data_IF_906133997428
#
_entry.id   IF_906133997428
#
_cell.length_a   1.000
_cell.length_b   1.000
_cell.length_c   1.000
_cell.angle_alpha   90.00
_cell.angle_beta   90.00
_cell.angle_gamma   90.00
#
_symmetry.space_group_name_H-M   'P 1'
#
loop_
_entity.id
_entity.type
_entity.pdbx_description
1 polymer ?
#
# COMPACT_ATOMS: atom_id res chain seq x y z
N UNK A 1 8.35 -11.16 -14.30
CA UNK A 1 8.43 -12.57 -13.71
C UNK A 1 9.14 -12.49 -12.19
N UNK A 2 10.06 -11.69 -12.20
CA UNK A 2 10.49 -11.98 -11.35
C UNK A 2 9.95 -11.26 -9.43
N UNK A 3 8.78 -10.77 -9.87
CA UNK A 3 7.70 -10.48 -8.51
C UNK A 3 6.90 -11.61 -8.26
N UNK A 4 6.71 -12.48 -9.53
CA UNK A 4 5.95 -13.67 -9.18
C UNK A 4 6.72 -15.05 -8.61
N UNK A 5 8.08 -14.49 -8.06
CA UNK A 5 8.71 -15.44 -7.86
C UNK A 5 9.04 -15.17 -6.29
N UNK A 6 9.40 -13.84 -6.27
CA UNK A 6 9.35 -13.30 -4.82
C UNK A 6 8.20 -13.18 -3.84
N UNK A 7 6.73 -13.33 -4.57
CA UNK A 7 5.98 -13.39 -4.21
C UNK A 7 5.21 -14.71 -3.62
N UNK A 8 5.82 -16.18 -4.47
CA UNK A 8 5.11 -17.20 -4.21
C UNK A 8 6.43 -17.93 -3.35
N UNK A 9 7.41 -17.15 -2.73
CA UNK A 9 8.45 -17.90 -1.75
C UNK A 9 8.01 -17.53 -0.48
N UNK A 10 7.24 -16.14 -0.16
CA UNK A 10 6.55 -15.70 0.80
C UNK A 10 4.95 -16.08 0.99
N UNK A 11 4.19 -16.54 0.10
CA UNK A 11 2.86 -16.91 0.22
C UNK A 11 3.31 -18.22 1.01
N UNK A 12 3.99 -19.00 0.40
CA UNK A 12 4.94 -19.91 1.40
C UNK A 12 4.48 -20.32 2.49
N UNK A 13 5.26 -19.50 3.49
CA UNK A 13 5.40 -18.78 4.72
C UNK A 13 4.01 -18.69 5.27
N UNK A 14 3.34 -18.68 4.93
CA UNK A 14 2.41 -17.71 5.75
C UNK A 14 0.58 -19.11 5.33
N UNK A 15 1.18 -19.91 5.07
CA UNK A 15 0.23 -21.13 4.64
C UNK A 15 -1.34 -20.65 4.68
N UNK A 16 -1.24 -19.49 3.91
CA UNK A 16 -2.77 -19.28 2.96
C UNK A 16 -2.45 -19.87 1.67
N UNK A 17 -3.78 -20.17 1.68
CA UNK A 17 -3.88 -20.73 -0.15
C UNK A 17 -4.36 -19.47 -1.16
N UNK A 18 -3.68 -19.31 -2.46
CA UNK A 18 -3.75 -18.20 -3.00
C UNK A 18 -5.31 -17.26 -3.45
N UNK A 19 -6.48 -18.47 -3.53
CA UNK A 19 -7.65 -18.34 -3.23
C UNK A 19 -8.38 -17.43 -1.95
N UNK A 20 -7.42 -17.38 -0.81
CA UNK A 20 -7.99 -16.68 0.63
C UNK A 20 -7.51 -15.34 1.03
N UNK A 21 -6.41 -15.40 0.42
CA UNK A 21 -5.47 -14.11 0.79
C UNK A 21 -4.22 -14.05 -0.44
N UNK A 22 -4.38 -12.55 -0.54
CA UNK A 22 -2.69 -12.67 -1.32
C UNK A 22 -1.81 -11.20 -0.53
N UNK A 23 -0.26 -11.44 -0.82
CA UNK A 23 0.02 -10.45 -0.34
C UNK A 23 1.26 -9.76 -1.16
N UNK A 24 1.16 -8.46 -2.03
CA UNK A 24 2.06 -7.41 -2.43
C UNK A 24 2.45 -6.54 -2.01
N UNK A 25 3.99 -6.50 -2.40
CA UNK A 25 4.75 -5.99 -1.92
C UNK A 25 5.19 -4.80 -2.33
N UNK A 26 5.68 -3.55 -1.74
CA UNK A 26 6.22 -2.05 -2.43
C UNK A 26 7.52 -2.10 -1.39
N UNK A 27 8.32 -2.74 -2.30
CA UNK A 27 9.77 -2.77 -2.02
C UNK A 27 10.61 -1.52 -2.23
N UNK A 28 10.43 -1.66 -3.83
CA UNK A 28 11.33 -0.73 -4.89
C UNK A 28 10.52 0.01 -5.59
N UNK A 29 11.01 1.23 -6.34
CA UNK A 29 10.36 1.83 -7.39
C UNK A 29 10.48 0.61 -8.58
N UNK A 30 10.22 1.32 -10.15
CA UNK A 30 10.41 0.58 -11.08
C UNK A 30 12.10 0.38 -11.63
N UNK A 31 12.78 1.48 -11.08
CA UNK A 31 14.01 1.30 -11.12
C UNK A 31 14.82 0.61 -10.27
N UNK A 32 14.63 0.07 -9.41
CA UNK A 32 14.87 -0.51 -8.22
C UNK A 32 15.29 0.13 -6.85
N UNK A 33 14.62 1.36 -6.83
CA UNK A 33 15.58 2.40 -5.92
C UNK A 33 14.26 1.45 -5.09
N UNK A 34 14.88 1.73 -3.83
CA UNK A 34 13.84 1.21 -2.15
C UNK A 34 13.92 2.68 -2.13
N UNK A 35 11.90 2.91 -1.30
CA UNK A 35 11.59 3.91 -1.02
C UNK A 35 11.88 4.62 0.20
N UNK A 36 12.44 5.82 0.51
CA UNK A 36 12.64 6.35 1.63
C UNK A 36 11.95 7.41 1.33
N UNK A 37 11.70 7.73 3.17
CA UNK A 37 10.85 9.17 3.10
C UNK A 37 11.38 10.12 3.89
N UNK A 38 12.72 9.81 4.08
CA UNK A 38 13.31 10.90 4.18
C UNK A 38 13.95 11.81 3.57
N UNK A 39 13.87 11.20 2.18
CA UNK A 39 14.39 11.45 0.93
C UNK A 39 12.94 11.77 0.24
N UNK A 40 12.11 11.40 -0.01
CA UNK A 40 10.90 12.35 -0.35
C UNK A 40 9.51 11.91 0.38
N UNK A 41 8.69 12.75 -0.54
CA UNK A 41 6.63 11.95 -0.09
C UNK A 41 6.77 11.35 -0.93
N UNK A 42 6.20 10.03 -0.50
CA UNK A 42 4.87 9.69 -1.95
C UNK A 42 3.28 9.73 -1.87
N UNK A 43 2.92 9.49 -2.89
CA UNK A 43 1.74 9.02 -3.23
C UNK A 43 1.35 7.95 -4.12
N UNK A 44 0.17 7.06 -3.46
CA UNK A 44 -0.05 5.79 -4.02
C UNK A 44 -1.53 6.40 -4.12
N UNK A 45 -1.72 6.53 -5.81
CA UNK A 45 -3.10 6.85 -6.17
C UNK A 45 -3.98 5.30 -6.53
N UNK A 46 -5.04 5.56 -6.69
CA UNK A 46 -6.89 4.58 -6.83
C UNK A 46 -6.94 5.46 -8.01
N UNK A 47 -6.65 5.07 -9.31
CA UNK A 47 -8.29 5.34 -9.88
C UNK A 47 -10.00 5.06 -8.90
N UNK A 48 -10.84 5.32 -9.56
CA UNK A 48 -12.03 5.32 -9.23
C UNK A 48 -12.43 3.60 -8.96
N UNK A 49 -12.73 3.03 -10.12
CA UNK A 49 -12.51 1.72 -10.60
C UNK A 49 -11.37 0.65 -10.75
N UNK A 50 -9.91 0.87 -9.99
CA UNK A 50 -9.01 0.25 -9.54
C UNK A 50 -8.72 0.13 -8.67
N UNK A 51 -9.70 0.18 -7.59
CA UNK A 51 -9.22 -0.39 -5.96
C UNK A 51 -8.47 -2.41 -6.01
N UNK A 52 -7.68 -2.61 -4.91
CA UNK A 52 -8.04 -3.92 -5.22
C UNK A 52 -8.60 -4.30 -5.47
N UNK A 53 -9.38 -5.66 -5.80
CA UNK A 53 -10.31 -6.45 -6.36
C UNK A 53 -10.68 -7.36 -5.35
N UNK A 54 -11.15 -7.36 -4.20
CA UNK A 54 -11.21 -8.24 -3.43
C UNK A 54 -12.69 -8.79 -3.21
N UNK A 55 -13.69 -9.96 -2.70
CA UNK A 55 -14.86 -10.51 -2.09
C UNK A 55 -14.71 -10.05 -0.91
N UNK A 56 -14.07 -10.47 0.04
CA UNK A 56 -13.84 -9.75 1.41
C UNK A 56 -13.44 -7.83 1.30
N UNK A 57 -12.17 -7.69 1.96
CA UNK A 57 -11.68 -6.59 2.07
C UNK A 57 -9.77 -6.50 1.61
N UNK A 58 -9.11 -5.78 1.59
CA UNK A 58 -8.14 -5.09 1.33
C UNK A 58 -7.46 -4.37 2.56
N UNK A 59 -5.98 -4.13 2.97
CA UNK A 59 -5.20 -3.49 3.49
C UNK A 59 -3.68 -3.41 3.20
N UNK A 60 -3.34 -2.05 3.63
CA UNK A 60 -2.15 -1.89 3.02
C UNK A 60 -1.49 -1.42 4.58
N UNK A 61 -0.30 -2.19 4.98
CA UNK A 61 0.27 -1.91 6.17
C UNK A 61 1.68 -1.52 5.86
N UNK A 62 2.47 -0.44 6.68
CA UNK A 62 3.32 0.15 6.49
C UNK A 62 4.52 -0.31 7.33
N UNK A 63 5.64 -0.47 7.55
CA UNK A 63 7.26 -1.46 7.98
C UNK A 63 7.72 -0.56 7.19
N UNK A 64 9.04 -0.13 8.57
CA UNK A 64 10.11 0.53 9.05
C UNK A 64 11.48 -0.75 8.46
N UNK A 65 12.01 -0.31 7.27
CA UNK A 65 12.83 -1.74 6.44
C UNK A 65 13.67 -2.35 7.87
N UNK A 66 14.16 -1.35 8.52
CA UNK A 66 15.83 -1.29 9.18
C UNK A 66 14.88 -2.45 10.62
N UNK A 67 14.05 -2.27 11.01
CA UNK A 67 13.38 -2.79 12.24
C UNK A 67 12.02 -4.10 11.74
N UNK A 68 11.82 -4.32 10.77
CA UNK A 68 10.90 -4.91 10.22
C UNK A 68 9.58 -4.84 10.85
N UNK A 69 9.57 -3.41 12.07
CA UNK A 69 8.37 -3.10 12.83
C UNK A 69 7.60 -2.11 12.28
N UNK A 70 6.10 -2.24 12.76
CA UNK A 70 5.57 -1.00 12.28
C UNK A 70 5.93 0.62 13.23
N UNK A 71 5.69 1.39 12.26
CA UNK A 71 6.14 2.92 12.70
C UNK A 71 5.18 3.48 13.15
N UNK A 72 5.77 4.12 14.76
CA UNK A 72 5.06 4.57 15.74
C UNK A 72 4.63 6.13 15.45
N UNK A 73 3.50 6.50 15.57
CA UNK A 73 3.02 7.82 14.87
C UNK A 73 1.72 8.16 15.67
N UNK A 74 1.84 9.45 15.69
CA UNK A 74 0.55 10.18 16.68
C UNK A 74 -0.91 9.71 16.08
N UNK A 75 -1.31 9.16 15.20
CA UNK A 75 -2.25 8.61 14.70
C UNK A 75 -2.65 7.12 15.23
N UNK A 76 -1.31 6.89 15.91
CA UNK A 76 -1.60 5.20 16.12
C UNK A 76 -2.28 4.52 14.61
N UNK A 77 -1.92 4.97 13.55
CA UNK A 77 -1.95 4.26 12.40
C UNK A 77 -1.23 3.85 11.64
N UNK A 78 -1.53 2.23 11.53
CA UNK A 78 -0.60 1.04 11.47
C UNK A 78 -0.52 0.91 9.57
N UNK A 79 -1.98 0.84 9.10
CA UNK A 79 -2.20 0.73 7.80
C UNK A 79 -3.48 1.67 7.20
N UNK A 80 -4.19 1.26 6.34
CA UNK A 80 -5.27 1.90 6.19
C UNK A 80 -5.56 0.71 4.93
N UNK A 81 -6.94 0.28 5.03
CA UNK A 81 -7.70 -0.65 4.74
C UNK A 81 -9.17 -0.18 3.90
N UNK A 82 -9.96 -1.40 3.35
CA UNK A 82 -11.10 -1.17 2.59
C UNK A 82 -12.54 -0.58 3.35
N UNK A 83 -12.51 -0.52 4.53
CA UNK A 83 -13.25 -0.16 5.33
C UNK A 83 -13.35 1.24 5.84
N UNK A 84 -12.06 1.85 5.89
CA UNK A 84 -11.74 3.96 5.54
C UNK A 84 -12.68 3.75 4.60
N UNK A 85 -12.78 3.53 3.03
CA UNK A 85 -13.11 4.41 2.00
C UNK A 85 -13.95 5.12 2.00
N UNK A 86 -15.15 4.91 3.22
CA UNK A 86 -16.33 6.28 3.37
C UNK A 86 -15.40 7.92 3.99
N UNK A 87 -13.87 7.22 4.31
CA UNK A 87 -13.45 8.47 5.22
C UNK A 87 -12.76 9.28 4.31
N UNK A 88 -11.94 8.50 3.10
CA UNK A 88 -11.36 9.03 2.44
C UNK A 88 -11.85 10.39 1.41
N UNK A 89 -10.79 11.33 1.36
CA UNK A 89 -11.40 12.03 0.51
C UNK A 89 -10.76 11.76 -1.10
N UNK A 90 -11.82 11.83 -1.79
CA UNK A 90 -11.90 11.59 -3.26
C UNK A 90 -11.59 12.76 -4.07
N UNK A 91 -10.46 12.49 -5.58
CA UNK A 91 -10.26 13.43 -5.99
C UNK A 91 -11.29 14.21 -7.11
N UNK A 92 -11.33 14.77 -7.86
CA UNK A 92 -12.56 14.99 -8.55
C UNK A 92 -13.03 14.23 -9.80
N UNK A 93 -12.01 12.93 -10.08
CA UNK A 93 -12.79 11.81 -11.02
C UNK A 93 -12.91 10.55 -10.37
N UNK A 94 -13.42 10.84 -8.66
CA UNK A 94 -13.26 10.04 -7.57
C UNK A 94 -12.29 9.05 -7.27
N UNK A 95 -10.78 9.02 -7.77
CA UNK A 95 -9.86 8.66 -7.31
C UNK A 95 -9.89 8.83 -5.90
N UNK A 96 -8.85 8.05 -5.36
CA UNK A 96 -8.22 8.06 -4.13
C UNK A 96 -6.62 8.55 -3.90
N UNK A 97 -6.09 8.94 -3.58
CA UNK A 97 -4.42 9.92 -3.26
C UNK A 97 -4.51 8.87 -1.63
N UNK A 98 -3.28 7.96 -1.34
CA UNK A 98 -2.96 7.74 -0.09
C UNK A 98 -1.33 8.41 -0.11
N UNK A 99 -1.36 9.24 1.30
CA UNK A 99 -0.13 9.78 1.53
C UNK A 99 0.46 9.06 2.35
N UNK A 100 1.96 9.19 1.81
CA UNK A 100 2.73 8.39 2.27
C UNK A 100 4.08 9.56 2.85
N UNK A 101 4.01 9.75 3.81
CA UNK A 101 5.23 10.31 4.17
C UNK A 101 5.16 10.37 6.10
N UNK A 102 6.31 11.31 6.38
CA UNK A 102 6.62 11.08 7.65
C UNK A 102 5.65 12.13 8.62
N UNK A 103 5.80 13.16 8.06
CA UNK A 103 4.74 14.28 8.53
C UNK A 103 3.27 14.27 7.88
N UNK A 104 2.52 14.83 8.73
CA UNK A 104 1.30 15.09 8.13
C UNK A 104 1.07 16.14 7.16
N UNK A 105 -0.05 15.62 6.31
CA UNK A 105 -0.37 16.25 5.10
C UNK A 105 -1.93 17.34 4.92
N UNK A 106 -1.48 17.76 6.41
CA UNK A 106 -2.33 18.79 6.78
C UNK A 106 -3.76 18.41 7.05
N UNK A 107 -4.56 18.69 8.24
CA UNK A 107 -5.70 18.28 8.16
C UNK A 107 -6.82 18.07 7.44
N UNK A 108 -6.81 18.71 6.21
CA UNK A 108 -7.90 18.33 5.01
C UNK A 108 -7.62 16.92 4.39
N UNK A 109 -6.18 16.38 4.77
CA UNK A 109 -5.73 15.15 3.86
C UNK A 109 -5.46 13.87 5.02
N UNK A 110 -5.31 14.37 6.06
CA UNK A 110 -5.19 12.97 7.01
C UNK A 110 -6.11 11.86 7.09
N UNK A 111 -7.34 11.95 6.55
CA UNK A 111 -8.02 10.43 6.45
C UNK A 111 -7.03 10.15 5.39
N UNK A 112 -6.30 10.68 4.41
CA UNK A 112 -5.81 9.77 3.48
C UNK A 112 -4.08 9.40 3.56
N UNK A 113 -3.72 10.15 5.01
CA UNK A 113 -2.38 10.02 5.40
C UNK A 113 -2.14 8.78 5.80
N UNK A 114 -1.11 7.57 5.18
CA UNK A 114 -0.38 6.69 6.25
C UNK A 114 1.01 7.04 6.33
N UNK A 115 1.07 7.17 7.61
CA UNK A 115 2.31 7.96 8.29
C UNK A 115 3.17 6.69 8.07
N UNK A 116 4.56 7.41 7.67
CA UNK A 116 5.71 6.31 7.08
C UNK A 116 7.30 6.79 8.38
N UNK A 117 8.23 5.89 8.16
CA UNK A 117 9.31 6.04 8.90
C UNK A 117 10.10 7.57 8.78
N UNK A 118 10.96 8.08 9.17
CA UNK A 118 11.87 8.73 8.45
C UNK A 118 12.94 7.88 7.87
N UNK A 119 13.22 7.50 6.86
CA UNK A 119 14.12 6.37 6.32
C UNK A 119 13.68 5.59 5.51
N UNK A 120 14.55 4.85 5.29
CA UNK A 120 13.65 3.38 4.30
C UNK A 120 12.36 2.42 4.91
N UNK A 121 11.36 2.23 3.56
CA UNK A 121 10.20 1.61 3.94
C UNK A 121 9.95 0.61 3.39
N UNK A 122 9.09 -0.35 3.67
CA UNK A 122 8.19 -0.98 2.88
C UNK A 122 7.10 -1.00 3.09
N UNK A 123 5.62 -1.74 2.23
CA UNK A 123 4.58 -1.66 2.24
C UNK A 123 4.32 -3.11 2.14
N UNK A 124 2.71 -3.66 2.86
CA UNK A 124 2.38 -4.85 2.07
C UNK A 124 1.18 -4.57 2.14
N UNK A 125 0.21 -4.68 0.49
CA UNK A 125 -1.19 -5.10 0.22
C UNK A 125 -1.38 -6.49 0.36
N UNK A 126 -2.33 -6.10 1.56
CA UNK A 126 -3.21 -7.59 1.76
C UNK A 126 -4.20 -7.82 1.06
N UNK A 127 -4.71 -8.55 0.13
CA UNK A 127 -5.74 -8.72 -0.10
C UNK A 127 -7.06 -10.12 0.51
N UNK A 128 -7.75 -10.01 0.67
CA UNK A 128 -8.36 -11.05 1.56
C UNK A 128 -10.08 -11.62 0.21
N UNK A 129 -9.75 -12.58 0.09
CA UNK A 129 -10.66 -13.25 -0.93
C UNK A 129 -10.49 -12.47 -2.24
N UNK A 130 -9.26 -12.22 -2.39
CA UNK A 130 -8.90 -11.56 -4.13
C UNK A 130 -9.71 -12.85 -5.57
N UNK A 131 -10.27 -11.66 -6.37
CA UNK A 131 -10.85 -11.69 -7.19
C UNK A 131 -9.70 -12.72 -8.13
N UNK A 132 -10.66 -13.01 -9.60
CA UNK A 132 -9.75 -13.69 -10.53
C UNK A 132 -9.11 -12.73 -11.21
N UNK A 133 -9.07 -11.57 -11.31
CA UNK A 133 -8.62 -10.10 -11.98
C UNK A 133 -7.20 -10.37 -11.06
N UNK A 134 -7.45 -10.11 -10.06
CA UNK A 134 -6.42 -10.22 -8.78
C UNK A 134 -5.08 -11.60 -9.20
N UNK A 135 -5.93 -12.85 -9.06
CA UNK A 135 -5.39 -14.06 -8.74
C UNK A 135 -4.47 -14.02 -10.05
N UNK A 136 -4.62 -13.67 -11.43
CA UNK A 136 -4.28 -14.30 -12.77
C UNK A 136 -3.66 -13.28 -13.30
N UNK A 137 -2.80 -12.04 -12.06
CA UNK A 137 -2.60 -10.81 -12.41
C UNK A 137 -3.15 -9.90 -13.68
N UNK A 138 -4.11 -9.99 -14.05
CA UNK A 138 -4.34 -8.60 -14.86
C UNK A 138 -5.12 -7.57 -13.97
N UNK A 139 -5.04 -7.20 -12.86
CA UNK A 139 -5.05 -6.35 -12.15
C UNK A 139 -3.93 -5.98 -11.52
N UNK A 140 -3.29 -4.73 -11.89
CA UNK A 140 -2.01 -4.08 -12.12
C UNK A 140 -2.20 -3.39 -10.93
N UNK A 141 -1.04 -3.55 -9.62
CA UNK A 141 -1.18 -2.92 -8.60
C UNK A 141 -0.44 -1.09 -8.99
N UNK A 142 -1.06 -0.04 -8.46
CA UNK A 142 -0.24 1.39 -9.09
C UNK A 142 0.99 1.27 -8.23
N UNK A 143 1.49 1.91 -9.01
CA UNK A 143 3.44 2.28 -8.46
C UNK A 143 3.13 3.85 -7.56
N UNK A 144 3.82 3.55 -6.63
CA UNK A 144 3.92 4.84 -5.71
C UNK A 144 4.75 5.62 -6.82
N UNK A 145 4.24 7.08 -6.28
CA UNK A 145 4.80 8.58 -7.22
C UNK A 145 5.36 9.29 -6.10
N UNK A 146 6.54 10.02 -6.58
CA UNK A 146 6.94 11.30 -5.26
C UNK A 146 6.22 11.90 -5.75
N UNK A 147 5.69 12.82 -4.59
CA UNK A 147 4.97 13.45 -3.88
C UNK A 147 5.99 14.97 -4.35
N UNK A 148 5.67 15.55 -5.38
CA UNK A 148 7.02 17.16 -5.47
C UNK A 148 6.05 18.22 -4.85
N UNK A 149 5.10 17.69 -4.08
CA UNK A 149 4.37 19.03 -3.26
C UNK A 149 4.58 19.32 -2.19
#
# INVERSE_FOLDING_TARGET
NYIMKEMAAIGGLFGNIEEEAMYIFYLKDSNGVIYDTSKNNYILHFDKDKLPPVKAFWSITMYEKKTYAMVENPLNRYLMNSAMLPDFKKDKNGGIDIYIQKTSPGKNLESNWLPAPDGEFYMVLRAYLPDETLINGSWQKPELQINKK
#
